data_IF_555879114640
#
_entry.id   IF_555879114640
#
_cell.length_a   1.000
_cell.length_b   1.000
_cell.length_c   1.000
_cell.angle_alpha   90.00
_cell.angle_beta   90.00
_cell.angle_gamma   90.00
#
_symmetry.space_group_name_H-M   'P 1'
#
loop_
_entity.id
_entity.type
_entity.pdbx_description
1 polymer ?
2 non-polymer ?
3 water ?
#
# COMPACT_ATOMS: atom_id res chain seq x y z
N UNK A 1 -24.23 19.26 -17.16
CA UNK A 1 -23.00 18.57 -17.46
C UNK A 1 -21.89 18.93 -16.50
N UNK A 2 -21.47 20.19 -16.52
CA UNK A 2 -20.41 20.63 -15.60
C UNK A 2 -20.71 20.25 -14.16
N UNK A 3 -19.73 19.65 -13.51
CA UNK A 3 -19.90 19.12 -12.17
C UNK A 3 -20.55 17.76 -12.10
N UNK A 4 -20.78 17.11 -13.24
CA UNK A 4 -21.45 15.82 -13.26
C UNK A 4 -20.77 14.82 -14.22
N UNK A 5 -19.47 14.96 -14.43
CA UNK A 5 -18.74 14.03 -15.28
C UNK A 5 -18.97 12.59 -14.78
N UNK A 6 -19.39 11.66 -15.64
CA UNK A 6 -19.72 10.32 -15.15
C UNK A 6 -18.52 9.56 -14.59
N UNK A 7 -18.77 8.85 -13.48
CA UNK A 7 -17.76 8.03 -12.82
C UNK A 7 -17.64 6.67 -13.51
N UNK A 8 -16.39 6.19 -13.61
CA UNK A 8 -16.12 4.90 -14.24
C UNK A 8 -14.99 4.17 -13.52
N UNK A 9 -14.95 2.83 -13.70
CA UNK A 9 -13.85 1.96 -13.29
C UNK A 9 -13.09 1.47 -14.52
N UNK A 10 -11.79 1.20 -14.40
CA UNK A 10 -11.04 0.72 -15.57
C UNK A 10 -11.41 -0.72 -15.93
N UNK A 11 -11.18 -1.06 -17.19
CA UNK A 11 -11.55 -2.38 -17.72
C UNK A 11 -10.34 -3.29 -17.51
N UNK A 12 -10.31 -3.97 -16.36
CA UNK A 12 -9.16 -4.78 -15.94
C UNK A 12 -9.62 -5.98 -15.12
N UNK A 13 -9.22 -7.19 -15.54
CA UNK A 13 -9.54 -8.39 -14.80
C UNK A 13 -8.61 -8.56 -13.60
N UNK A 14 -8.90 -9.55 -12.75
CA UNK A 14 -8.11 -9.71 -11.53
C UNK A 14 -6.65 -10.02 -11.86
N UNK A 15 -6.40 -10.77 -12.94
CA UNK A 15 -5.05 -11.02 -13.41
C UNK A 15 -4.35 -9.82 -14.05
N UNK A 16 -5.02 -8.67 -14.13
CA UNK A 16 -4.45 -7.45 -14.69
C UNK A 16 -4.32 -6.36 -13.62
N UNK A 17 -4.39 -6.71 -12.33
CA UNK A 17 -4.37 -5.73 -11.25
C UNK A 17 -3.15 -5.90 -10.35
N UNK A 18 -2.72 -4.77 -9.76
CA UNK A 18 -1.53 -4.67 -8.93
C UNK A 18 -1.89 -4.26 -7.50
N UNK A 19 -1.13 -4.79 -6.53
CA UNK A 19 -1.28 -4.35 -5.15
C UNK A 19 -0.74 -2.94 -5.00
N UNK A 20 -1.44 -2.12 -4.21
CA UNK A 20 -1.04 -0.74 -3.94
C UNK A 20 -0.26 -0.58 -2.65
N UNK A 21 -0.02 -1.66 -1.91
CA UNK A 21 0.73 -1.60 -0.67
C UNK A 21 2.04 -2.40 -0.71
N UNK A 22 2.26 -3.23 -1.73
CA UNK A 22 3.53 -3.93 -1.92
C UNK A 22 3.65 -4.17 -3.43
N UNK A 23 4.85 -4.02 -4.04
CA UNK A 23 4.91 -4.00 -5.52
C UNK A 23 4.87 -5.38 -6.19
N UNK A 24 3.69 -6.01 -6.13
CA UNK A 24 3.44 -7.33 -6.72
C UNK A 24 2.03 -7.38 -7.30
N UNK A 25 1.70 -8.39 -8.11
CA UNK A 25 0.32 -8.52 -8.63
C UNK A 25 -0.68 -8.93 -7.55
N UNK A 26 -1.95 -8.64 -7.81
CA UNK A 26 -3.04 -9.16 -6.99
C UNK A 26 -3.19 -10.65 -7.22
N UNK A 27 -3.43 -11.41 -6.14
CA UNK A 27 -3.64 -12.85 -6.22
C UNK A 27 -5.12 -13.26 -6.11
N UNK A 28 -5.89 -12.62 -5.24
CA UNK A 28 -7.28 -13.00 -5.03
C UNK A 28 -8.02 -11.87 -4.32
N UNK A 29 -9.36 -11.92 -4.39
CA UNK A 29 -10.21 -11.12 -3.50
C UNK A 29 -10.38 -11.85 -2.17
N UNK A 30 -10.57 -11.09 -1.09
CA UNK A 30 -10.64 -11.65 0.25
C UNK A 30 -11.53 -10.81 1.15
N UNK A 31 -12.27 -11.46 2.04
CA UNK A 31 -13.07 -10.75 3.04
C UNK A 31 -12.89 -11.36 4.42
N UNK A 32 -12.97 -10.51 5.44
CA UNK A 32 -12.77 -10.92 6.82
C UNK A 32 -13.32 -9.83 7.73
N UNK A 33 -13.77 -10.17 8.95
CA UNK A 33 -14.20 -9.13 9.89
C UNK A 33 -13.07 -8.42 10.61
N UNK A 34 -11.87 -8.99 10.63
CA UNK A 34 -10.72 -8.38 11.33
C UNK A 34 -11.12 -7.92 12.73
N UNK A 35 -11.87 -8.77 13.43
CA UNK A 35 -12.42 -8.43 14.74
C UNK A 35 -11.36 -7.86 15.66
N UNK A 36 -11.56 -6.60 16.06
CA UNK A 36 -10.73 -5.97 17.05
C UNK A 36 -9.50 -5.24 16.54
N UNK A 37 -9.32 -5.17 15.23
CA UNK A 37 -8.15 -4.55 14.64
C UNK A 37 -8.57 -3.26 13.95
N UNK A 38 -7.70 -2.24 14.03
CA UNK A 38 -7.94 -0.97 13.35
C UNK A 38 -7.25 -1.03 11.99
N UNK A 39 -8.04 -0.92 10.92
CA UNK A 39 -7.54 -1.01 9.55
C UNK A 39 -7.29 0.41 9.06
N UNK A 40 -6.02 0.79 8.95
CA UNK A 40 -5.66 2.16 8.62
C UNK A 40 -4.42 2.21 7.74
N UNK A 41 -4.40 1.50 6.60
CA UNK A 41 -3.23 1.58 5.71
C UNK A 41 -3.03 2.98 5.17
N UNK A 42 -1.77 3.31 4.88
CA UNK A 42 -1.42 4.64 4.36
C UNK A 42 -1.02 4.64 2.89
N UNK A 43 -0.58 3.50 2.34
CA UNK A 43 -0.44 3.33 0.91
C UNK A 43 -1.74 2.74 0.35
N UNK A 44 -2.00 3.01 -0.92
CA UNK A 44 -3.23 2.55 -1.55
C UNK A 44 -4.47 3.28 -1.08
N UNK A 45 -4.37 4.59 -0.85
CA UNK A 45 -5.49 5.40 -0.36
C UNK A 45 -5.79 6.52 -1.34
N UNK A 46 -7.06 6.61 -1.76
CA UNK A 46 -7.54 7.68 -2.63
C UNK A 46 -9.04 7.83 -2.46
N UNK A 47 -9.52 9.07 -2.60
CA UNK A 47 -10.94 9.27 -2.79
C UNK A 47 -11.35 8.81 -4.20
N UNK A 48 -12.64 8.57 -4.38
CA UNK A 48 -13.14 8.17 -5.69
C UNK A 48 -13.00 9.27 -6.74
N UNK A 49 -12.94 10.55 -6.31
CA UNK A 49 -12.75 11.66 -7.25
C UNK A 49 -11.28 12.02 -7.45
N UNK A 50 -10.34 11.21 -6.96
CA UNK A 50 -8.96 11.28 -7.40
C UNK A 50 -7.97 11.99 -6.50
N UNK A 51 -8.30 12.23 -5.23
CA UNK A 51 -7.35 12.83 -4.29
C UNK A 51 -6.60 11.71 -3.57
N UNK A 52 -5.29 11.62 -3.79
CA UNK A 52 -4.48 10.63 -3.10
C UNK A 52 -4.24 11.06 -1.64
N UNK A 53 -4.24 10.07 -0.74
CA UNK A 53 -4.22 10.29 0.70
C UNK A 53 -3.08 9.52 1.34
N UNK A 54 -2.77 9.86 2.59
CA UNK A 54 -1.73 9.15 3.31
C UNK A 54 -0.37 9.35 2.67
N UNK A 55 0.37 8.24 2.49
CA UNK A 55 1.63 8.26 1.78
C UNK A 55 1.50 7.78 0.33
N UNK A 56 0.30 7.83 -0.23
CA UNK A 56 0.06 7.22 -1.54
C UNK A 56 0.61 8.09 -2.68
N UNK A 57 1.30 7.45 -3.62
CA UNK A 57 1.82 8.07 -4.85
C UNK A 57 1.50 7.14 -6.02
N UNK A 58 1.85 7.56 -7.24
CA UNK A 58 1.29 6.90 -8.42
C UNK A 58 2.18 5.80 -9.02
N UNK A 59 3.48 5.84 -8.79
CA UNK A 59 4.42 4.96 -9.50
C UNK A 59 4.49 3.60 -8.82
N UNK A 60 4.12 2.52 -9.51
CA UNK A 60 4.08 1.21 -8.82
C UNK A 60 5.42 0.77 -8.25
N UNK A 61 6.53 1.01 -8.93
CA UNK A 61 7.82 0.53 -8.44
C UNK A 61 8.41 1.40 -7.33
N UNK A 62 7.73 2.48 -6.92
CA UNK A 62 8.14 3.25 -5.76
C UNK A 62 7.40 2.85 -4.49
N UNK A 63 6.49 1.88 -4.56
CA UNK A 63 5.80 1.38 -3.36
C UNK A 63 6.79 0.56 -2.53
N UNK A 64 7.00 0.99 -1.28
CA UNK A 64 7.93 0.40 -0.32
C UNK A 64 9.39 0.56 -0.72
N UNK A 65 9.69 1.44 -1.68
CA UNK A 65 11.06 1.76 -2.03
C UNK A 65 11.57 2.97 -1.22
N UNK A 66 12.90 3.06 -1.12
CA UNK A 66 13.57 4.21 -0.53
C UNK A 66 14.70 4.69 -1.45
N UNK A 67 14.99 5.99 -1.37
CA UNK A 67 16.15 6.59 -2.03
C UNK A 67 16.84 7.52 -1.04
N UNK A 68 18.16 7.70 -1.21
CA UNK A 68 18.89 8.65 -0.39
C UNK A 68 20.39 8.55 -0.58
N UNK A 69 21.12 8.98 0.45
CA UNK A 69 22.57 8.84 0.53
C UNK A 69 22.93 8.36 1.93
N UNK A 70 23.94 7.50 2.02
CA UNK A 70 24.43 7.01 3.31
C UNK A 70 25.49 7.99 3.81
N UNK A 71 25.25 8.60 4.99
CA UNK A 71 26.24 9.54 5.51
C UNK A 71 27.29 8.87 6.40
N UNK A 72 26.96 7.74 7.02
CA UNK A 72 27.90 7.09 7.92
C UNK A 72 27.47 5.65 8.21
N UNK A 73 28.48 4.80 8.46
CA UNK A 73 28.31 3.47 9.00
C UNK A 73 28.26 3.55 10.53
N UNK A 74 27.50 2.66 11.15
CA UNK A 74 27.41 2.66 12.60
C UNK A 74 28.71 2.11 13.18
N UNK A 75 29.45 2.88 14.01
CA UNK A 75 30.81 2.40 14.38
C UNK A 75 30.86 1.05 15.07
N UNK A 76 29.90 0.71 15.94
CA UNK A 76 30.01 -0.54 16.69
C UNK A 76 29.16 -1.67 16.11
N UNK A 77 28.58 -1.49 14.92
CA UNK A 77 27.91 -2.58 14.22
C UNK A 77 28.01 -2.27 12.72
N UNK A 78 29.05 -2.82 12.08
CA UNK A 78 29.32 -2.51 10.68
C UNK A 78 28.30 -3.12 9.72
N UNK A 79 27.32 -3.89 10.22
CA UNK A 79 26.20 -4.29 9.37
C UNK A 79 25.18 -3.17 9.17
N UNK A 80 25.28 -2.07 9.92
CA UNK A 80 24.26 -1.03 9.91
C UNK A 80 24.76 0.26 9.26
N UNK A 81 23.90 0.84 8.41
CA UNK A 81 24.22 2.02 7.62
C UNK A 81 23.11 3.06 7.80
N UNK A 82 23.49 4.32 8.04
CA UNK A 82 22.54 5.41 8.19
C UNK A 82 22.17 5.97 6.82
N UNK A 83 20.90 5.85 6.42
CA UNK A 83 20.43 6.37 5.13
C UNK A 83 19.68 7.68 5.34
N UNK A 84 20.18 8.76 4.75
CA UNK A 84 19.50 10.06 4.75
C UNK A 84 18.61 10.13 3.52
N UNK A 85 17.29 10.17 3.73
CA UNK A 85 16.35 9.86 2.64
C UNK A 85 16.02 11.11 1.84
N UNK A 86 15.74 10.89 0.56
CA UNK A 86 15.05 11.83 -0.31
C UNK A 86 13.71 11.22 -0.72
N UNK A 87 12.96 11.94 -1.56
CA UNK A 87 11.77 11.34 -2.15
C UNK A 87 12.17 10.30 -3.19
N UNK A 88 11.29 9.32 -3.38
CA UNK A 88 11.57 8.25 -4.33
C UNK A 88 11.60 8.74 -5.76
N UNK A 89 11.01 9.90 -6.04
CA UNK A 89 11.13 10.51 -7.36
C UNK A 89 12.40 11.35 -7.50
N UNK A 90 13.25 11.38 -6.47
CA UNK A 90 14.53 12.05 -6.53
C UNK A 90 14.56 13.44 -5.93
N UNK A 91 13.41 14.09 -5.75
CA UNK A 91 13.39 15.42 -5.17
C UNK A 91 13.75 15.35 -3.70
N UNK A 92 14.23 16.46 -3.11
CA UNK A 92 14.54 16.45 -1.68
C UNK A 92 13.27 16.26 -0.86
N UNK A 93 13.41 15.60 0.28
CA UNK A 93 12.27 15.42 1.18
C UNK A 93 12.11 16.66 2.05
N UNK A 94 10.87 17.20 2.07
CA UNK A 94 10.51 18.34 2.89
C UNK A 94 9.72 17.85 4.09
N UNK A 95 10.32 17.75 5.28
CA UNK A 95 9.55 17.26 6.44
C UNK A 95 8.35 18.12 6.80
N UNK A 96 8.30 19.37 6.33
CA UNK A 96 7.17 20.24 6.65
C UNK A 96 5.93 19.95 5.81
N UNK A 97 6.05 19.11 4.78
CA UNK A 97 4.92 18.74 3.95
C UNK A 97 3.88 17.97 4.75
N UNK A 98 2.61 18.15 4.38
CA UNK A 98 1.49 17.64 5.17
C UNK A 98 1.16 16.19 4.81
N UNK A 99 2.12 15.32 5.09
CA UNK A 99 1.95 13.87 4.90
C UNK A 99 2.62 13.14 6.05
N UNK A 100 2.27 11.87 6.25
CA UNK A 100 2.84 11.14 7.41
C UNK A 100 4.33 10.85 7.28
N UNK A 101 4.86 10.77 6.05
CA UNK A 101 6.21 10.29 5.77
C UNK A 101 6.46 10.47 4.28
N UNK A 102 7.67 10.27 3.77
CA UNK A 102 7.88 10.38 2.32
C UNK A 102 6.94 9.45 1.57
N UNK A 103 6.34 9.94 0.48
CA UNK A 103 5.40 9.12 -0.26
C UNK A 103 6.05 7.80 -0.67
N UNK A 104 5.29 6.71 -0.52
CA UNK A 104 5.77 5.38 -0.82
C UNK A 104 6.39 4.62 0.35
N UNK A 105 6.67 5.28 1.47
CA UNK A 105 7.27 4.62 2.62
C UNK A 105 6.42 3.42 3.04
N UNK A 106 7.03 2.31 3.45
CA UNK A 106 6.23 1.17 3.94
C UNK A 106 5.27 1.57 5.06
N UNK A 107 4.07 0.97 5.06
CA UNK A 107 3.05 1.30 6.04
C UNK A 107 2.73 0.16 7.00
N UNK A 108 3.66 -0.78 7.20
CA UNK A 108 3.44 -1.88 8.14
C UNK A 108 4.74 -2.26 8.82
N UNK A 109 4.61 -2.86 10.01
CA UNK A 109 5.75 -3.36 10.77
C UNK A 109 6.24 -4.67 10.19
N UNK A 110 7.56 -4.78 9.97
CA UNK A 110 8.15 -5.99 9.40
C UNK A 110 9.67 -5.85 9.30
N UNK A 111 10.33 -7.01 9.15
CA UNK A 111 11.68 -7.10 8.60
C UNK A 111 11.54 -7.32 7.09
N UNK A 112 11.76 -6.27 6.30
CA UNK A 112 11.58 -6.36 4.84
C UNK A 112 12.91 -6.69 4.18
N UNK A 113 12.98 -7.86 3.53
CA UNK A 113 14.14 -8.26 2.74
C UNK A 113 14.19 -7.46 1.43
N UNK A 114 15.37 -6.97 1.07
CA UNK A 114 15.54 -6.24 -0.17
C UNK A 114 17.00 -5.95 -0.47
N UNK A 115 17.22 -5.17 -1.53
CA UNK A 115 18.57 -4.93 -2.05
C UNK A 115 18.89 -3.44 -2.04
N UNK A 116 20.06 -3.10 -1.49
CA UNK A 116 20.59 -1.75 -1.44
C UNK A 116 21.62 -1.58 -2.55
N UNK A 117 21.38 -0.65 -3.48
CA UNK A 117 22.24 -0.47 -4.64
C UNK A 117 22.71 0.97 -4.78
N UNK A 118 23.86 1.14 -5.47
CA UNK A 118 24.47 2.45 -5.67
C UNK A 118 25.13 2.56 -7.04
N UNK A 119 25.15 3.78 -7.59
CA UNK A 119 25.87 4.12 -8.81
C UNK A 119 26.56 5.47 -8.62
N UNK A 120 27.89 5.50 -8.74
CA UNK A 120 28.67 6.72 -8.56
C UNK A 120 28.73 7.51 -9.86
N UNK A 121 29.18 8.77 -9.81
CA UNK A 121 29.28 9.56 -11.05
C UNK A 121 30.15 8.93 -12.13
N UNK A 122 31.19 8.18 -11.76
CA UNK A 122 32.03 7.51 -12.74
C UNK A 122 31.47 6.16 -13.16
N UNK A 123 30.22 5.87 -12.78
CA UNK A 123 29.47 4.68 -13.16
C UNK A 123 29.98 3.39 -12.51
N UNK A 124 30.85 3.47 -11.50
CA UNK A 124 31.12 2.28 -10.70
C UNK A 124 29.94 2.03 -9.75
N UNK A 125 29.59 0.75 -9.59
CA UNK A 125 28.35 0.35 -8.94
C UNK A 125 28.58 -0.78 -7.94
N UNK A 126 27.63 -0.93 -7.01
CA UNK A 126 27.61 -2.06 -6.09
C UNK A 126 26.19 -2.25 -5.55
N UNK A 127 25.87 -3.49 -5.16
CA UNK A 127 24.58 -3.79 -4.56
C UNK A 127 24.68 -5.00 -3.62
N UNK A 128 23.94 -4.95 -2.50
CA UNK A 128 24.00 -5.97 -1.46
C UNK A 128 22.64 -6.19 -0.83
N UNK A 129 22.27 -7.45 -0.62
CA UNK A 129 20.98 -7.75 0.00
C UNK A 129 21.06 -7.52 1.51
N UNK A 130 19.88 -7.50 2.15
CA UNK A 130 19.79 -7.02 3.52
C UNK A 130 18.33 -6.81 3.92
N UNK A 131 18.16 -6.04 5.00
CA UNK A 131 16.85 -5.93 5.67
C UNK A 131 16.58 -4.49 6.08
N UNK A 132 15.35 -4.03 5.82
CA UNK A 132 14.82 -2.77 6.33
C UNK A 132 13.84 -3.08 7.46
N UNK A 133 14.22 -2.75 8.69
CA UNK A 133 13.40 -3.01 9.88
C UNK A 133 12.53 -1.79 10.16
N UNK A 134 11.24 -1.87 9.82
CA UNK A 134 10.36 -0.71 9.99
C UNK A 134 9.88 -0.55 11.42
N UNK A 135 10.20 -1.50 12.31
CA UNK A 135 9.89 -1.44 13.74
C UNK A 135 11.03 -0.84 14.56
N UNK A 136 12.20 -0.63 13.96
CA UNK A 136 13.38 -0.18 14.69
C UNK A 136 13.18 1.24 15.25
N UNK A 137 13.75 1.53 16.42
CA UNK A 137 13.77 2.92 16.89
C UNK A 137 14.43 3.88 15.91
N UNK A 138 15.32 3.38 15.04
CA UNK A 138 16.00 4.22 14.07
C UNK A 138 15.27 4.31 12.73
N UNK A 139 14.07 3.73 12.61
CA UNK A 139 13.21 3.95 11.44
C UNK A 139 12.44 5.24 11.68
N UNK A 140 13.00 6.35 11.21
CA UNK A 140 12.42 7.67 11.42
C UNK A 140 12.35 8.44 10.10
N UNK A 141 11.65 7.89 9.10
CA UNK A 141 11.64 8.53 7.78
C UNK A 141 11.05 9.94 7.77
N UNK A 142 10.05 10.24 8.62
CA UNK A 142 9.50 11.59 8.68
C UNK A 142 10.51 12.61 9.19
N UNK A 143 11.53 12.17 9.94
CA UNK A 143 12.64 13.01 10.35
C UNK A 143 13.77 13.03 9.33
N UNK A 144 13.72 12.18 8.32
CA UNK A 144 14.70 12.17 7.25
C UNK A 144 15.70 11.04 7.25
N UNK A 145 15.55 10.03 8.09
CA UNK A 145 16.58 8.99 8.19
C UNK A 145 15.99 7.64 8.58
N UNK A 146 16.62 6.58 8.07
CA UNK A 146 16.35 5.20 8.48
C UNK A 146 17.68 4.46 8.56
N UNK A 147 17.64 3.25 9.12
CA UNK A 147 18.80 2.37 9.20
C UNK A 147 18.58 1.20 8.24
N UNK A 148 19.61 0.90 7.44
CA UNK A 148 19.66 -0.29 6.59
C UNK A 148 20.65 -1.29 7.19
N UNK A 149 20.32 -2.57 7.15
CA UNK A 149 21.22 -3.61 7.61
C UNK A 149 21.58 -4.59 6.51
N UNK A 150 22.87 -4.92 6.41
CA UNK A 150 23.37 -5.83 5.39
C UNK A 150 24.36 -6.83 5.99
N UNK A 151 24.45 -8.02 5.37
CA UNK A 151 25.52 -8.95 5.70
C UNK A 151 26.88 -8.36 5.34
N UNK A 152 26.96 -7.65 4.21
CA UNK A 152 28.18 -6.96 3.80
C UNK A 152 28.58 -5.90 4.82
N UNK A 153 29.87 -5.84 5.15
CA UNK A 153 30.35 -4.92 6.17
C UNK A 153 31.31 -3.85 5.65
N UNK A 154 31.64 -3.84 4.34
CA UNK A 154 32.61 -2.88 3.82
C UNK A 154 32.19 -2.18 2.53
N UNK A 155 31.59 -2.90 1.58
CA UNK A 155 31.45 -2.44 0.18
C UNK A 155 30.15 -1.67 -0.08
N UNK A 156 29.87 -0.65 0.75
CA UNK A 156 28.93 0.42 0.41
C UNK A 156 29.65 1.74 0.61
N UNK A 157 29.42 2.69 -0.30
CA UNK A 157 30.11 3.98 -0.28
C UNK A 157 29.28 5.04 0.45
N UNK A 158 29.97 6.01 1.07
CA UNK A 158 29.33 7.16 1.67
C UNK A 158 29.10 8.26 0.63
N UNK A 159 28.02 9.02 0.80
CA UNK A 159 27.72 10.21 -0.02
C UNK A 159 27.66 9.87 -1.51
N UNK A 160 26.95 8.78 -1.83
CA UNK A 160 26.68 8.38 -3.21
C UNK A 160 25.22 7.96 -3.34
N UNK A 161 24.60 8.21 -4.49
CA UNK A 161 23.18 7.86 -4.68
C UNK A 161 22.90 6.39 -4.38
N UNK A 162 21.86 6.16 -3.57
CA UNK A 162 21.52 4.83 -3.04
C UNK A 162 20.03 4.58 -3.17
N UNK A 163 19.65 3.34 -3.54
CA UNK A 163 18.25 2.93 -3.62
C UNK A 163 18.05 1.61 -2.89
N UNK A 164 16.90 1.47 -2.21
CA UNK A 164 16.47 0.20 -1.61
C UNK A 164 15.30 -0.35 -2.41
N UNK A 165 15.49 -1.55 -2.99
CA UNK A 165 14.44 -2.25 -3.74
C UNK A 165 13.85 -3.33 -2.86
N UNK A 166 12.57 -3.26 -2.49
CA UNK A 166 11.98 -4.31 -1.64
C UNK A 166 11.70 -5.59 -2.42
N UNK A 167 11.80 -6.73 -1.73
CA UNK A 167 11.52 -8.03 -2.32
C UNK A 167 10.43 -8.79 -1.56
N UNK A 168 10.49 -8.80 -0.24
CA UNK A 168 9.49 -9.52 0.55
C UNK A 168 9.80 -9.45 2.02
N UNK A 169 9.27 -10.41 2.77
CA UNK A 169 9.61 -10.54 4.20
C UNK A 169 10.90 -11.33 4.37
N UNK A 170 11.77 -10.87 5.27
CA UNK A 170 12.96 -11.64 5.63
C UNK A 170 12.59 -12.81 6.55
N UNK A 171 11.87 -12.50 7.64
CA UNK A 171 11.27 -13.49 8.53
C UNK A 171 9.96 -12.88 9.03
N UNK A 172 9.29 -13.56 9.96
CA UNK A 172 8.00 -13.10 10.46
C UNK A 172 8.10 -12.31 11.76
N UNK A 173 9.31 -12.10 12.29
CA UNK A 173 9.45 -11.32 13.51
C UNK A 173 8.90 -9.92 13.31
N UNK A 174 8.02 -9.50 14.21
CA UNK A 174 7.39 -8.18 14.23
C UNK A 174 6.37 -7.96 13.11
N UNK A 175 6.10 -8.95 12.25
CA UNK A 175 5.22 -8.73 11.10
C UNK A 175 3.76 -8.57 11.53
N UNK A 176 3.14 -7.44 11.17
CA UNK A 176 1.72 -7.20 11.39
C UNK A 176 1.29 -6.17 10.33
N UNK A 177 0.50 -6.62 9.35
CA UNK A 177 0.21 -5.76 8.19
C UNK A 177 -0.66 -4.56 8.56
N UNK A 178 -1.32 -4.57 9.71
CA UNK A 178 -2.18 -3.46 10.12
C UNK A 178 -1.56 -2.59 11.21
N UNK A 179 -0.32 -2.85 11.60
CA UNK A 179 0.38 -2.03 12.60
C UNK A 179 1.23 -0.98 11.89
N UNK A 180 0.90 0.29 12.07
CA UNK A 180 1.64 1.36 11.41
C UNK A 180 3.00 1.57 12.08
N UNK A 181 4.04 1.84 11.31
CA UNK A 181 5.30 2.31 11.92
C UNK A 181 5.09 3.63 12.64
N UNK A 182 5.99 3.92 13.58
CA UNK A 182 6.09 5.26 14.16
C UNK A 182 7.07 6.04 13.29
N UNK A 183 6.53 6.85 12.37
CA UNK A 183 7.34 7.45 11.32
C UNK A 183 8.37 8.45 11.85
N UNK A 184 8.17 9.01 13.04
CA UNK A 184 9.15 9.91 13.65
C UNK A 184 9.84 9.29 14.87
N UNK A 185 9.66 8.00 15.10
CA UNK A 185 10.34 7.32 16.18
C UNK A 185 9.59 7.34 17.50
N UNK A 186 10.29 6.91 18.54
CA UNK A 186 9.67 6.70 19.84
C UNK A 186 9.18 8.01 20.44
N UNK A 187 7.97 7.95 21.02
CA UNK A 187 7.31 9.00 21.79
C UNK A 187 6.74 10.13 20.94
N UNK A 188 6.64 9.98 19.62
CA UNK A 188 6.09 11.01 18.75
C UNK A 188 4.94 10.46 17.93
N UNK A 189 3.81 11.18 17.91
CA UNK A 189 2.62 10.74 17.21
C UNK A 189 2.76 10.94 15.71
N UNK A 190 2.18 10.03 14.94
CA UNK A 190 2.08 10.19 13.50
C UNK A 190 1.13 11.33 13.16
N UNK A 191 1.37 11.99 12.03
CA UNK A 191 0.58 13.13 11.62
C UNK A 191 0.03 12.92 10.22
N UNK A 192 -1.12 13.56 9.95
CA UNK A 192 -1.68 13.63 8.60
C UNK A 192 -2.08 12.27 8.05
N UNK A 193 -2.53 11.38 8.92
CA UNK A 193 -2.86 10.02 8.49
C UNK A 193 -4.19 9.99 7.73
N UNK A 194 -4.26 9.09 6.75
CA UNK A 194 -5.55 8.68 6.20
C UNK A 194 -6.33 7.92 7.27
N UNK A 195 -7.64 8.09 7.34
CA UNK A 195 -8.40 7.54 8.47
C UNK A 195 -8.59 6.04 8.38
N UNK A 196 -8.91 5.44 9.54
CA UNK A 196 -9.27 4.04 9.59
C UNK A 196 -10.59 3.81 8.85
N UNK A 197 -10.80 2.58 8.41
CA UNK A 197 -12.00 2.22 7.66
C UNK A 197 -12.65 1.00 8.29
N UNK A 198 -13.97 0.93 8.20
CA UNK A 198 -14.73 -0.19 8.73
C UNK A 198 -16.10 -0.21 8.07
N UNK A 199 -16.78 -1.37 8.06
CA UNK A 199 -18.17 -1.39 7.63
C UNK A 199 -19.02 -0.54 8.56
N UNK A 200 -20.03 0.11 7.99
CA UNK A 200 -20.89 1.03 8.73
C UNK A 200 -22.35 0.60 8.76
N UNK A 201 -22.67 -0.62 8.32
CA UNK A 201 -24.03 -1.10 8.16
C UNK A 201 -24.05 -2.57 8.55
N UNK A 202 -25.04 -3.02 9.31
CA UNK A 202 -25.03 -4.41 9.81
C UNK A 202 -24.97 -5.42 8.68
N UNK A 203 -24.21 -6.50 8.92
CA UNK A 203 -24.08 -7.58 7.99
C UNK A 203 -22.99 -7.42 6.96
N UNK A 204 -22.22 -6.33 6.99
CA UNK A 204 -21.22 -6.06 5.98
C UNK A 204 -19.81 -6.24 6.53
N UNK A 205 -18.89 -6.55 5.62
CA UNK A 205 -17.46 -6.69 5.90
C UNK A 205 -16.69 -6.00 4.78
N UNK A 206 -15.45 -5.62 5.09
CA UNK A 206 -14.56 -5.09 4.06
C UNK A 206 -14.23 -6.17 3.03
N UNK A 207 -14.06 -5.75 1.79
CA UNK A 207 -13.56 -6.58 0.70
C UNK A 207 -12.17 -6.08 0.31
N UNK A 208 -11.20 -6.98 0.30
CA UNK A 208 -9.81 -6.61 0.03
C UNK A 208 -9.30 -7.21 -1.28
N UNK A 209 -8.31 -6.55 -1.88
CA UNK A 209 -7.50 -7.12 -2.97
C UNK A 209 -6.20 -7.63 -2.34
N UNK A 210 -6.02 -8.95 -2.33
CA UNK A 210 -4.98 -9.59 -1.52
C UNK A 210 -3.85 -10.16 -2.38
N UNK A 211 -2.62 -9.96 -1.89
CA UNK A 211 -1.42 -10.61 -2.42
C UNK A 211 -0.72 -11.39 -1.32
N UNK A 212 -0.06 -12.50 -1.72
CA UNK A 212 0.77 -13.30 -0.83
C UNK A 212 2.22 -13.03 -1.20
N UNK A 213 2.93 -12.25 -0.39
CA UNK A 213 4.25 -11.75 -0.80
C UNK A 213 5.36 -12.72 -0.42
N UNK A 214 6.55 -12.61 -1.02
CA UNK A 214 7.60 -13.59 -0.73
C UNK A 214 8.08 -13.54 0.72
N UNK A 215 8.56 -14.69 1.21
CA UNK A 215 9.13 -14.83 2.55
C UNK A 215 10.40 -15.68 2.45
N UNK A 216 11.50 -15.17 3.00
CA UNK A 216 12.79 -15.83 2.81
C UNK A 216 12.95 -17.07 3.67
N UNK A 217 12.30 -17.11 4.83
CA UNK A 217 12.28 -18.31 5.66
C UNK A 217 11.21 -18.23 6.73
N UNK A 218 10.55 -19.35 7.00
CA UNK A 218 9.52 -19.39 8.02
C UNK A 218 8.19 -19.86 7.46
N UNK A 219 7.14 -19.63 8.26
CA UNK A 219 5.78 -20.06 7.93
C UNK A 219 4.85 -18.86 7.98
N UNK A 220 4.23 -18.53 6.86
CA UNK A 220 3.28 -17.42 6.78
C UNK A 220 2.60 -17.42 5.41
N UNK A 221 1.33 -16.99 5.39
CA UNK A 221 0.65 -16.74 4.12
C UNK A 221 1.09 -15.42 3.49
N UNK A 222 1.90 -14.62 4.17
CA UNK A 222 2.43 -13.39 3.59
C UNK A 222 1.40 -12.41 3.12
N UNK A 223 0.24 -12.36 3.76
CA UNK A 223 -0.90 -11.62 3.21
C UNK A 223 -0.71 -10.11 3.38
N UNK A 224 -0.81 -9.39 2.27
CA UNK A 224 -0.89 -7.93 2.24
C UNK A 224 -2.20 -7.58 1.53
N UNK A 225 -3.14 -6.99 2.26
CA UNK A 225 -4.47 -6.63 1.76
C UNK A 225 -4.53 -5.14 1.46
N UNK A 226 -4.93 -4.76 0.25
CA UNK A 226 -5.12 -3.34 -0.05
C UNK A 226 -6.59 -3.03 -0.31
N UNK A 227 -6.95 -1.76 -0.09
CA UNK A 227 -8.34 -1.33 -0.20
C UNK A 227 -8.77 -1.06 -1.63
N UNK A 228 -7.84 -0.63 -2.48
CA UNK A 228 -8.03 -0.33 -3.90
C UNK A 228 -6.78 -0.82 -4.63
N UNK A 229 -6.92 -1.47 -5.78
CA UNK A 229 -5.71 -1.79 -6.57
C UNK A 229 -5.07 -0.51 -7.11
N UNK A 230 -3.77 -0.60 -7.38
CA UNK A 230 -3.03 0.59 -7.81
C UNK A 230 -3.62 1.18 -9.09
N UNK A 231 -4.14 0.33 -9.99
CA UNK A 231 -4.67 0.84 -11.25
C UNK A 231 -5.95 1.65 -11.06
N UNK A 232 -6.75 1.35 -10.02
CA UNK A 232 -7.94 2.16 -9.78
C UNK A 232 -7.55 3.56 -9.28
N UNK A 233 -6.53 3.62 -8.41
CA UNK A 233 -6.03 4.91 -7.93
C UNK A 233 -5.50 5.74 -9.10
N UNK A 234 -4.74 5.11 -10.00
CA UNK A 234 -4.23 5.81 -11.18
C UNK A 234 -5.36 6.31 -12.07
N UNK A 235 -6.43 5.52 -12.19
CA UNK A 235 -7.59 5.88 -13.00
C UNK A 235 -8.33 7.08 -12.40
N UNK A 236 -8.61 7.04 -11.09
CA UNK A 236 -9.36 8.13 -10.47
C UNK A 236 -8.56 9.45 -10.52
N UNK A 237 -7.23 9.37 -10.38
CA UNK A 237 -6.40 10.58 -10.44
C UNK A 237 -6.52 11.24 -11.81
N UNK A 238 -6.59 10.44 -12.88
CA UNK A 238 -6.76 11.00 -14.22
C UNK A 238 -8.17 11.53 -14.46
N UNK A 239 -9.19 10.79 -14.00
CA UNK A 239 -10.56 11.10 -14.39
C UNK A 239 -11.16 12.25 -13.59
N UNK A 240 -10.95 12.28 -12.28
CA UNK A 240 -11.41 13.40 -11.45
C UNK A 240 -12.93 13.60 -11.56
N UNK A 241 -13.70 12.47 -11.49
CA UNK A 241 -15.17 12.53 -11.58
C UNK A 241 -15.78 12.79 -10.20
N UNK A 242 -16.66 13.77 -10.06
CA UNK A 242 -17.24 14.04 -8.73
C UNK A 242 -18.12 12.90 -8.22
N UNK A 243 -18.20 12.79 -6.89
CA UNK A 243 -19.05 11.81 -6.22
C UNK A 243 -20.31 12.49 -5.71
N UNK A 244 -21.50 12.20 -6.24
CA UNK A 244 -22.71 12.89 -5.78
C UNK A 244 -23.34 12.32 -4.50
N UNK A 245 -22.96 11.12 -4.08
CA UNK A 245 -23.41 10.56 -2.81
C UNK A 245 -22.23 9.88 -2.11
N UNK A 246 -22.52 9.26 -0.96
CA UNK A 246 -21.50 8.61 -0.15
C UNK A 246 -20.99 7.29 -0.73
N UNK A 247 -21.77 6.66 -1.61
CA UNK A 247 -21.53 5.27 -1.98
C UNK A 247 -21.92 5.03 -3.43
N UNK A 248 -21.03 4.36 -4.18
CA UNK A 248 -21.34 3.87 -5.51
C UNK A 248 -21.60 2.37 -5.47
N UNK A 249 -22.74 1.95 -6.02
CA UNK A 249 -23.03 0.52 -6.19
C UNK A 249 -22.26 -0.02 -7.39
N UNK A 250 -21.46 -1.07 -7.17
CA UNK A 250 -20.67 -1.70 -8.23
C UNK A 250 -21.04 -3.18 -8.31
N UNK A 251 -20.88 -3.76 -9.51
CA UNK A 251 -21.28 -5.14 -9.78
C UNK A 251 -20.19 -5.87 -10.55
N UNK A 252 -19.79 -7.04 -10.04
CA UNK A 252 -18.79 -7.87 -10.71
C UNK A 252 -19.48 -8.59 -11.87
N UNK A 253 -19.03 -8.31 -13.09
CA UNK A 253 -19.77 -8.63 -14.30
C UNK A 253 -18.92 -9.42 -15.27
N UNK A 254 -19.53 -10.45 -15.86
CA UNK A 254 -18.93 -11.13 -17.01
C UNK A 254 -19.19 -10.29 -18.26
N UNK A 255 -18.14 -9.80 -18.94
CA UNK A 255 -18.37 -8.89 -20.07
C UNK A 255 -18.91 -9.57 -21.31
N UNK A 256 -18.70 -10.88 -21.45
CA UNK A 256 -19.22 -11.60 -22.60
C UNK A 256 -20.68 -11.96 -22.42
N UNK A 257 -21.04 -12.47 -21.24
CA UNK A 257 -22.41 -12.92 -21.00
C UNK A 257 -23.31 -11.81 -20.46
N UNK A 258 -22.73 -10.82 -19.79
CA UNK A 258 -23.51 -9.85 -19.05
C UNK A 258 -23.94 -10.29 -17.67
N UNK A 259 -23.73 -11.57 -17.33
CA UNK A 259 -24.15 -12.07 -16.03
C UNK A 259 -23.45 -11.31 -14.91
N UNK A 260 -24.22 -10.93 -13.90
CA UNK A 260 -23.70 -10.24 -12.72
C UNK A 260 -23.54 -11.27 -11.61
N UNK A 261 -22.31 -11.38 -11.09
CA UNK A 261 -22.01 -12.42 -10.11
C UNK A 261 -22.30 -11.98 -8.69
N UNK A 262 -21.95 -10.74 -8.32
CA UNK A 262 -22.29 -10.19 -7.01
C UNK A 262 -22.16 -8.67 -7.07
N UNK A 263 -22.64 -8.01 -6.01
CA UNK A 263 -22.59 -6.55 -5.91
C UNK A 263 -21.92 -6.13 -4.61
N UNK A 264 -21.48 -4.89 -4.58
CA UNK A 264 -20.70 -4.34 -3.46
C UNK A 264 -20.89 -2.83 -3.40
N UNK A 265 -20.54 -2.27 -2.24
CA UNK A 265 -20.57 -0.82 -2.02
C UNK A 265 -19.16 -0.25 -2.09
N UNK A 266 -18.95 0.72 -2.99
CA UNK A 266 -17.68 1.42 -3.12
C UNK A 266 -17.83 2.80 -2.50
N UNK A 267 -17.14 3.02 -1.37
CA UNK A 267 -17.34 4.21 -0.56
C UNK A 267 -16.50 5.38 -1.04
N UNK A 268 -17.04 6.58 -0.85
CA UNK A 268 -16.43 7.82 -1.34
C UNK A 268 -14.97 7.96 -0.91
N UNK A 269 -14.64 7.53 0.30
CA UNK A 269 -13.29 7.72 0.81
C UNK A 269 -12.35 6.58 0.41
N UNK A 270 -12.82 5.60 -0.37
CA UNK A 270 -11.92 4.69 -1.06
C UNK A 270 -11.76 3.30 -0.48
N UNK A 271 -12.88 2.59 -0.28
CA UNK A 271 -12.85 1.21 0.19
C UNK A 271 -14.17 0.54 -0.16
N UNK A 272 -14.18 -0.79 -0.08
CA UNK A 272 -15.32 -1.61 -0.53
C UNK A 272 -15.86 -2.42 0.64
N UNK A 273 -17.20 -2.52 0.72
CA UNK A 273 -17.84 -3.46 1.63
C UNK A 273 -18.79 -4.39 0.85
N UNK A 274 -18.99 -5.59 1.41
CA UNK A 274 -19.89 -6.60 0.86
C UNK A 274 -20.75 -7.16 1.99
N UNK A 275 -21.91 -7.72 1.62
CA UNK A 275 -22.75 -8.45 2.56
C UNK A 275 -22.24 -9.88 2.65
N UNK A 276 -21.47 -10.17 3.70
CA UNK A 276 -20.80 -11.46 3.84
C UNK A 276 -20.40 -11.64 5.30
N UNK A 277 -20.06 -12.87 5.66
CA UNK A 277 -19.62 -13.20 7.01
C UNK A 277 -18.48 -14.21 6.96
N UNK A 278 -17.54 -14.07 7.90
CA UNK A 278 -16.44 -14.99 8.01
C UNK A 278 -15.19 -14.53 7.25
N UNK A 279 -14.13 -15.30 7.41
CA UNK A 279 -12.86 -15.06 6.72
C UNK A 279 -12.72 -16.08 5.60
N UNK A 280 -12.71 -15.59 4.35
CA UNK A 280 -12.66 -16.52 3.22
C UNK A 280 -12.16 -15.81 1.98
N UNK A 281 -11.40 -16.49 1.12
CA UNK A 281 -11.16 -15.95 -0.22
C UNK A 281 -12.42 -16.06 -1.08
N UNK A 282 -12.39 -15.34 -2.19
CA UNK A 282 -13.55 -15.19 -3.08
C UNK A 282 -13.06 -15.49 -4.50
N UNK A 283 -13.53 -16.59 -5.07
CA UNK A 283 -13.11 -16.99 -6.41
C UNK A 283 -14.04 -16.37 -7.44
N UNK A 284 -13.46 -15.67 -8.40
CA UNK A 284 -14.23 -14.94 -9.43
C UNK A 284 -13.80 -15.47 -10.79
N UNK A 285 -14.64 -15.32 -11.81
CA UNK A 285 -14.24 -15.76 -13.16
C UNK A 285 -13.09 -14.93 -13.68
N UNK A 286 -12.10 -15.56 -14.32
CA UNK A 286 -10.91 -14.80 -14.74
C UNK A 286 -11.20 -13.66 -15.71
N UNK A 287 -12.34 -13.68 -16.39
CA UNK A 287 -12.64 -12.69 -17.41
C UNK A 287 -13.47 -11.52 -16.90
N UNK A 288 -13.99 -11.58 -15.68
CA UNK A 288 -14.88 -10.55 -15.19
C UNK A 288 -14.17 -9.37 -14.56
N UNK A 289 -14.94 -8.30 -14.31
CA UNK A 289 -14.43 -7.14 -13.59
C UNK A 289 -15.60 -6.34 -13.03
N UNK A 290 -15.31 -5.51 -12.02
CA UNK A 290 -16.32 -4.64 -11.44
C UNK A 290 -16.72 -3.54 -12.43
N UNK A 291 -18.02 -3.25 -12.51
CA UNK A 291 -18.54 -2.11 -13.26
C UNK A 291 -19.37 -1.21 -12.35
N UNK A 292 -19.30 0.10 -12.58
CA UNK A 292 -20.19 1.04 -11.92
C UNK A 292 -21.64 0.82 -12.35
N UNK A 293 -22.55 0.83 -11.37
CA UNK A 293 -23.98 0.70 -11.64
C UNK A 293 -24.75 1.99 -11.39
N UNK A 294 -24.69 2.54 -10.17
CA UNK A 294 -25.50 3.68 -9.77
C UNK A 294 -24.94 4.23 -8.45
N UNK A 295 -25.40 5.42 -8.06
CA UNK A 295 -25.04 6.00 -6.76
C UNK A 295 -26.17 5.74 -5.76
N UNK A 296 -25.81 5.29 -4.56
CA UNK A 296 -26.77 4.96 -3.51
C UNK A 296 -26.32 5.61 -2.20
N UNK A 297 -26.92 5.21 -1.08
CA UNK A 297 -26.56 5.78 0.21
C UNK A 297 -25.95 4.73 1.12
N UNK A 298 -25.47 5.18 2.29
CA UNK A 298 -24.75 4.30 3.20
C UNK A 298 -25.61 3.17 3.74
N UNK A 299 -26.94 3.31 3.67
CA UNK A 299 -27.86 2.37 4.27
C UNK A 299 -28.52 1.44 3.25
N UNK A 300 -28.01 1.42 2.01
CA UNK A 300 -28.53 0.52 0.98
C UNK A 300 -28.25 -0.94 1.35
N UNK A 301 -29.23 -1.80 1.13
CA UNK A 301 -29.12 -3.21 1.48
C UNK A 301 -28.64 -4.01 0.26
N UNK A 302 -27.43 -4.57 0.37
CA UNK A 302 -26.86 -5.38 -0.69
C UNK A 302 -27.44 -6.80 -0.68
N UNK A 303 -27.50 -7.41 -1.86
CA UNK A 303 -27.76 -8.83 -1.94
C UNK A 303 -26.59 -9.60 -1.32
N UNK A 304 -26.85 -10.62 -0.50
CA UNK A 304 -25.74 -11.38 0.09
C UNK A 304 -24.94 -12.15 -0.95
N UNK A 305 -23.62 -12.13 -0.78
CA UNK A 305 -22.72 -12.90 -1.63
C UNK A 305 -22.97 -14.40 -1.52
#
# INVERSE_FOLDING_TARGET
GPGSKPFTLPILTIGELSNSRFPVPIDELYTSPNEGVIVQPQNGRSTLDGELLGTTQLVPSNICALRGRINAQVPDDHHQWNLQVTNTNGTPFDPTEDVPAPLGTPDFLANIYGVTSQRNPNNTCRAHDGVLATWSPKFTPKLGSVILGTWEESDLDLNQPTRFTPVGLFNTDHFDQWALPSYSGRLTLNMNLAPSVSPLFPGEQLLFFRSHIPLKGGTSDGAIDCLLPQEWIQHFYQESAPSPTDVALIRYTNPDTGRVLFEAKLHRQGFITVANSGSRPIVVPPNGYFRFDSWVNQFYSLAPM
#
